data_IF_577570907094
#
_entry.id   IF_577570907094
#
_cell.length_a   1.000
_cell.length_b   1.000
_cell.length_c   1.000
_cell.angle_alpha   90.00
_cell.angle_beta   90.00
_cell.angle_gamma   90.00
#
_symmetry.space_group_name_H-M   'P 1'
#
loop_
_entity.id
_entity.type
_entity.pdbx_description
1 polymer ?
#
# COMPACT_ATOMS: atom_id res chain seq x y z
N UNK A 1 6.04 -17.13 10.53
CA UNK A 1 5.80 -16.79 8.87
C UNK A 1 5.48 -15.65 9.05
N UNK A 2 5.98 -14.85 8.70
CA UNK A 2 5.02 -13.53 8.65
C UNK A 2 3.67 -13.70 7.45
N UNK A 3 2.37 -13.17 7.77
CA UNK A 3 1.40 -12.78 7.40
C UNK A 3 0.42 -11.56 7.16
N UNK A 4 -0.31 -11.71 6.16
CA UNK A 4 -1.15 -10.44 5.88
C UNK A 4 -2.80 -10.65 7.04
N UNK A 5 -2.70 -9.73 7.61
CA UNK A 5 -4.30 -9.50 8.24
C UNK A 5 -5.06 -8.75 7.86
N UNK A 6 -5.84 -9.44 6.99
CA UNK A 6 -7.25 -8.15 6.53
C UNK A 6 -8.36 -7.65 7.23
N UNK A 7 -8.43 -8.79 8.67
CA UNK A 7 -9.54 -8.36 9.34
C UNK A 7 -11.05 -8.19 8.58
N UNK A 8 -11.74 -7.11 8.75
CA UNK A 8 -12.97 -6.56 7.67
C UNK A 8 -12.47 -6.34 6.42
N UNK A 9 -11.35 -5.71 5.89
CA UNK A 9 -10.96 -5.08 4.68
C UNK A 9 -11.24 -6.53 3.73
N UNK A 10 -11.51 -5.94 2.28
CA UNK A 10 -11.53 -7.18 1.51
C UNK A 10 -10.19 -6.32 -0.01
N UNK A 11 -9.24 -6.90 0.05
CA UNK A 11 -8.70 -6.55 -1.80
C UNK A 11 -8.62 -7.58 -2.77
N UNK A 12 -9.30 -7.15 -3.78
CA UNK A 12 -9.52 -7.68 -5.04
C UNK A 12 -8.97 -8.32 -5.38
N UNK A 13 -7.84 -7.45 -5.95
CA UNK A 13 -6.74 -7.46 -6.77
C UNK A 13 -5.73 -8.17 -6.58
N UNK A 14 -5.80 -9.62 -7.01
CA UNK A 14 -4.64 -10.60 -6.62
C UNK A 14 -3.39 -9.95 -6.34
N UNK A 15 -2.81 -8.92 -7.43
CA UNK A 15 -1.56 -8.40 -7.64
C UNK A 15 -1.57 -7.35 -5.63
N UNK A 16 -1.99 -6.85 -5.47
CA UNK A 16 -2.08 -6.31 -4.16
C UNK A 16 -1.56 -7.32 -3.26
N UNK A 17 -2.68 -8.24 -3.20
CA UNK A 17 -2.64 -9.35 -2.25
C UNK A 17 -1.13 -9.79 -2.04
N UNK A 18 -0.71 -9.85 -3.20
CA UNK A 18 0.44 -10.71 -3.33
C UNK A 18 1.62 -9.89 -2.80
N UNK A 19 1.30 -8.52 -3.65
CA UNK A 19 2.67 -7.76 -2.94
C UNK A 19 2.73 -7.48 -1.48
N UNK A 20 1.66 -7.21 -1.03
CA UNK A 20 1.36 -7.56 0.71
C UNK A 20 2.06 -8.41 1.28
N UNK A 21 1.73 -9.73 0.69
CA UNK A 21 2.30 -11.07 1.71
C UNK A 21 4.10 -10.96 1.10
N UNK A 22 4.18 -10.54 0.16
CA UNK A 22 5.84 -10.33 -0.37
C UNK A 22 6.33 -9.10 0.83
N UNK A 23 5.98 -8.46 0.58
CA UNK A 23 6.25 -7.50 2.07
C UNK A 23 6.37 -7.46 3.39
N UNK A 24 5.21 -8.63 3.70
CA UNK A 24 5.56 -9.35 4.94
C UNK A 24 6.56 -10.03 5.08
N UNK A 25 7.01 -11.25 4.25
CA UNK A 25 7.92 -12.11 3.80
C UNK A 25 9.57 -11.00 4.34
N UNK A 26 9.55 -10.10 3.34
CA UNK A 26 11.21 -9.60 2.81
C UNK A 26 11.24 -8.88 4.64
N UNK A 27 10.45 -7.88 5.00
CA UNK A 27 10.25 -7.58 6.64
C UNK A 27 10.40 -8.06 7.72
N UNK A 28 9.85 -9.83 7.21
CA UNK A 28 9.95 -10.18 8.39
C UNK A 28 8.73 -10.25 9.70
N UNK A 29 7.87 -9.49 9.37
CA UNK A 29 6.81 -9.50 10.32
C UNK A 29 5.46 -8.79 10.17
N UNK A 30 4.77 -9.01 10.42
CA UNK A 30 3.13 -9.33 9.59
C UNK A 30 2.81 -7.90 9.79
N UNK A 31 1.80 -7.61 8.54
CA UNK A 31 1.05 -6.72 7.77
C UNK A 31 -0.33 -6.86 8.30
N UNK A 32 -0.78 -5.39 8.74
CA UNK A 32 -1.71 -5.34 8.97
C UNK A 32 -2.75 -4.16 7.93
N UNK A 33 -3.67 -4.94 6.98
CA UNK A 33 -4.79 -3.51 6.19
C UNK A 33 -5.88 -3.02 6.87
N UNK A 34 -5.31 -1.68 6.70
CA UNK A 34 -6.68 -0.53 7.31
C UNK A 34 -7.42 -0.29 7.28
N UNK A 35 -7.32 -0.20 5.19
CA UNK A 35 -8.21 0.09 4.17
C UNK A 35 -8.16 -0.77 2.70
N UNK A 36 -8.85 -1.17 1.93
CA UNK A 36 -8.77 -1.61 0.66
C UNK A 36 -9.90 -1.44 -0.34
N UNK A 37 -10.36 -2.09 -0.92
CA UNK A 37 -11.47 -1.42 -1.85
C UNK A 37 -12.54 -1.05 -1.69
N UNK A 38 -12.71 0.01 -2.17
CA UNK A 38 -13.65 1.19 -1.55
C UNK A 38 -15.40 1.26 -2.58
N UNK A 39 -16.49 1.18 -2.51
CA UNK A 39 -17.76 1.80 -3.16
C UNK A 39 -17.92 2.99 -2.87
N UNK A 40 -17.17 3.82 -2.11
CA UNK A 40 -17.88 5.03 -1.73
C UNK A 40 -17.00 6.19 -1.61
N UNK A 41 -16.60 6.72 -2.12
CA UNK A 41 -15.66 7.86 -1.78
C UNK A 41 -16.40 8.59 -0.42
N UNK A 42 -15.13 8.35 0.84
CA UNK A 42 -14.96 8.72 2.05
C UNK A 42 -14.94 10.13 2.18
N UNK A 43 -15.73 11.11 2.80
CA UNK A 43 -15.35 12.58 3.19
C UNK A 43 -14.30 12.73 3.25
N UNK A 44 -13.32 13.57 2.12
CA UNK A 44 -12.42 14.09 2.62
C UNK A 44 -10.99 13.21 1.71
N UNK A 45 -11.48 12.35 0.87
CA UNK A 45 -11.08 11.04 0.13
C UNK A 45 -11.21 11.95 -1.01
N UNK A 46 -9.98 11.79 -1.99
CA UNK A 46 -10.05 12.22 -2.94
C UNK A 46 -11.09 11.57 -4.00
N UNK A 47 -12.09 12.07 -4.95
CA UNK A 47 -12.36 11.10 -6.21
C UNK A 47 -11.81 10.49 -6.72
N UNK A 48 -10.32 10.99 -7.08
CA UNK A 48 -9.45 10.01 -7.80
C UNK A 48 -8.77 9.10 -7.34
N UNK A 49 -9.22 8.32 -5.85
CA UNK A 49 -8.47 7.52 -5.09
C UNK A 49 -8.59 5.97 -5.98
N UNK A 50 -7.30 5.45 -5.70
CA UNK A 50 -6.84 4.03 -6.42
C UNK A 50 -7.76 3.25 -5.69
N UNK A 51 -8.29 3.30 -4.93
CA UNK A 51 -9.58 2.89 -3.86
C UNK A 51 -10.64 2.61 -4.45
N UNK A 52 -10.81 3.14 -5.15
CA UNK A 52 -12.28 3.44 -5.80
C UNK A 52 -12.03 2.39 -6.99
N UNK A 53 -11.04 2.12 -7.37
CA UNK A 53 -10.74 1.47 -8.42
C UNK A 53 -10.37 0.04 -8.23
N UNK A 54 -10.12 -0.75 -7.28
CA UNK A 54 -9.84 -1.51 -6.44
C UNK A 54 -8.08 -1.76 -6.62
N UNK A 55 -7.27 -0.54 -6.55
CA UNK A 55 -6.03 -0.78 -7.07
C UNK A 55 -4.98 -0.28 -6.37
N UNK A 56 -5.55 -0.08 -4.75
CA UNK A 56 -5.00 0.07 -3.85
C UNK A 56 -5.56 -0.52 -2.33
N UNK A 57 -4.41 -0.63 -1.79
CA UNK A 57 -4.30 -0.87 0.13
C UNK A 57 -3.33 0.24 0.61
N UNK A 58 -4.91 0.05 2.42
CA UNK A 58 -3.70 0.66 3.48
C UNK A 58 -3.38 0.08 4.36
N UNK A 59 -2.06 0.00 5.06
CA UNK A 59 -1.37 -1.04 5.92
C UNK A 59 -0.72 -0.53 6.96
N UNK A 60 -0.26 -1.13 7.73
CA UNK A 60 0.73 -1.06 9.13
C UNK A 60 1.49 -2.48 8.46
N UNK A 61 2.98 -2.00 9.42
CA UNK A 61 3.88 -3.71 9.68
C UNK A 61 3.64 -3.42 10.96
N UNK A 62 3.42 -5.00 11.85
CA UNK A 62 2.92 -4.78 12.92
C UNK A 62 4.34 -4.74 13.50
N UNK A 63 4.54 -3.84 14.69
CA UNK A 63 5.52 -3.77 15.32
C UNK A 63 7.04 -2.58 15.12
N UNK A 64 6.16 -2.21 14.35
CA UNK A 64 7.23 -0.88 13.86
C UNK A 64 6.38 0.36 13.63
N UNK A 65 6.82 1.61 14.07
CA UNK A 65 5.84 2.72 12.97
C UNK A 65 6.06 3.11 11.92
N UNK A 66 5.18 3.63 11.38
CA UNK A 66 4.80 3.40 10.01
C UNK A 66 6.24 4.65 9.00
N UNK A 67 6.76 5.32 10.09
CA UNK A 67 8.16 5.88 9.28
C UNK A 67 9.40 5.23 8.96
N UNK A 68 9.09 4.13 10.51
CA UNK A 68 10.21 2.60 10.11
C UNK A 68 9.60 1.62 9.45
N UNK A 69 8.82 1.73 8.94
CA UNK A 69 7.91 0.69 7.82
C UNK A 69 8.12 1.31 6.87
N UNK A 70 8.43 2.55 6.15
CA UNK A 70 8.31 3.37 4.73
C UNK A 70 9.96 3.49 4.77
N UNK A 71 10.73 3.47 5.83
CA UNK A 71 12.03 3.69 5.57
C UNK A 71 12.46 2.16 5.23
N UNK A 72 12.20 1.36 5.74
CA UNK A 72 12.32 -0.32 5.70
C UNK A 72 12.03 -0.59 4.16
N UNK A 73 11.00 -0.46 3.60
CA UNK A 73 10.16 -0.84 2.68
C UNK A 73 11.30 0.19 1.39
N UNK A 74 11.28 1.35 1.37
CA UNK A 74 12.31 2.18 0.92
C UNK A 74 13.94 1.59 0.37
N UNK A 75 14.35 1.08 1.86
CA UNK A 75 16.07 0.48 1.59
C UNK A 75 15.57 -0.88 0.94
N UNK A 76 14.50 -1.38 0.78
CA UNK A 76 14.49 -2.72 0.23
C UNK A 76 13.49 -2.80 -1.07
N UNK A 77 13.37 -1.82 -1.68
CA UNK A 77 12.55 -1.12 -2.57
C UNK A 77 12.88 -2.28 -3.68
N UNK A 78 14.29 -2.29 -3.95
CA UNK A 78 14.04 -3.54 -5.13
C UNK A 78 14.26 -5.11 -5.10
N UNK A 79 14.13 -5.37 -4.10
CA UNK A 79 13.88 -6.71 -3.34
C UNK A 79 12.22 -7.09 -3.48
N UNK A 80 11.30 -5.67 -3.20
CA UNK A 80 10.03 -5.70 -2.86
C UNK A 80 9.52 -5.49 -4.36
N UNK A 81 9.57 -4.29 -5.05
CA UNK A 81 9.24 -4.01 -6.28
C UNK A 81 9.76 -4.68 -7.47
N UNK A 82 10.75 -4.64 -7.31
CA UNK A 82 12.07 -5.15 -8.56
C UNK A 82 12.52 -3.70 -9.31
N UNK A 83 13.63 -3.96 -9.79
CA UNK A 83 14.11 -2.71 -10.50
C UNK A 83 13.16 -1.72 -11.49
N UNK A 84 13.62 -0.57 -11.21
CA UNK A 84 12.71 0.58 -12.09
C UNK A 84 12.25 0.64 -13.62
N UNK A 85 11.76 -0.81 -14.09
CA UNK A 85 11.42 -0.86 -15.35
C UNK A 85 9.98 -1.61 -14.90
N UNK A 86 8.78 -1.61 -16.66
CA UNK A 86 8.05 -2.41 -17.03
C UNK A 86 6.99 -2.04 -15.67
N UNK A 87 6.43 -3.18 -15.04
CA UNK A 87 5.14 -2.78 -14.51
C UNK A 87 5.67 -2.64 -12.89
N UNK A 88 6.92 -2.71 -12.64
CA UNK A 88 7.31 -2.06 -11.30
C UNK A 88 7.81 -1.01 -11.05
N UNK A 89 7.72 -0.42 -11.74
CA UNK A 89 7.71 1.01 -11.74
C UNK A 89 6.52 1.99 -11.81
N UNK A 90 5.30 1.08 -11.66
CA UNK A 90 3.71 1.35 -11.30
C UNK A 90 3.19 1.26 -10.03
N UNK A 91 4.15 0.61 -9.02
CA UNK A 91 3.77 0.70 -7.49
C UNK A 91 4.18 2.01 -7.20
N UNK A 92 3.13 2.09 -6.01
CA UNK A 92 3.36 3.56 -5.45
C UNK A 92 3.29 3.40 -3.96
N UNK A 93 4.14 3.29 -3.72
CA UNK A 93 4.24 3.44 -1.95
C UNK A 93 4.80 5.20 -1.54
N UNK A 94 3.33 5.46 -0.63
CA UNK A 94 2.91 6.65 0.04
C UNK A 94 3.14 6.08 1.51
N UNK A 95 3.69 7.16 2.64
CA UNK A 95 3.57 7.36 3.75
C UNK A 95 2.02 8.28 4.18
N UNK A 96 1.38 7.71 4.46
CA UNK A 96 0.21 9.09 5.04
C UNK A 96 0.53 9.49 6.41
N UNK A 97 0.70 10.81 6.88
CA UNK A 97 0.89 11.39 8.04
C UNK A 97 -0.17 11.38 9.11
N UNK A 98 -0.03 12.01 10.19
CA UNK A 98 -1.35 12.29 11.51
C UNK A 98 -1.62 13.02 10.64
N UNK A 99 -1.41 14.30 10.44
CA UNK A 99 -2.90 15.30 9.63
C UNK A 99 -3.30 14.95 8.12
N UNK A 100 -3.09 13.95 7.40
CA UNK A 100 -3.86 13.53 6.17
C UNK A 100 -5.00 13.37 6.40
N UNK A 101 -6.16 14.05 5.33
CA UNK A 101 -7.19 13.81 5.01
C UNK A 101 -7.83 12.75 5.15
N UNK A 102 -6.88 11.64 4.85
CA UNK A 102 -6.73 10.04 5.13
C UNK A 102 -7.16 9.40 5.79
N UNK A 103 -8.08 9.94 7.26
CA UNK A 103 -8.23 9.25 8.21
C UNK A 103 -7.00 8.40 9.23
N UNK A 104 -6.29 9.60 9.18
CA UNK A 104 -4.89 9.44 10.69
C UNK A 104 -3.41 8.41 9.50
N UNK A 105 -2.25 8.32 10.34
CA UNK A 105 -1.21 8.07 9.45
C UNK A 105 -1.46 6.63 9.58
N UNK A 106 -0.92 5.94 8.03
CA UNK A 106 -0.83 4.58 7.54
C UNK A 106 -0.02 4.63 6.69
N UNK A 107 0.30 3.48 6.03
CA UNK A 107 1.33 3.26 4.33
C UNK A 107 0.28 3.07 3.47
N UNK A 108 0.27 3.57 2.31
CA UNK A 108 -0.46 3.38 1.31
C UNK A 108 0.11 2.78 0.40
N UNK A 109 -0.37 1.35 -0.25
CA UNK A 109 0.31 0.56 -1.60
C UNK A 109 -0.76 0.94 -3.07
N UNK A 110 -0.45 1.52 -3.70
CA UNK A 110 -1.18 1.29 -4.69
C UNK A 110 -0.29 0.84 -6.25
N UNK A 111 -1.16 0.21 -7.43
CA UNK A 111 -0.75 0.11 -8.48
C UNK A 111 -1.44 1.16 -9.20
N UNK A 112 -0.60 1.67 -10.30
CA UNK A 112 -0.68 2.78 -11.21
C UNK A 112 -1.83 2.13 -12.26
N UNK A 113 -2.40 1.86 -13.01
CA UNK A 113 -3.22 1.73 -14.10
C UNK A 113 -2.64 1.84 -15.51
N UNK A 114 -2.56 0.99 -16.57
CA UNK A 114 -1.70 1.54 -18.20
C UNK A 114 -2.63 2.79 -18.32
N UNK A 115 -1.44 3.99 -18.45
CA UNK A 115 -2.12 5.04 -19.00
C UNK A 115 -2.36 6.14 -18.57
N UNK A 116 -1.77 6.14 -17.05
CA UNK A 116 -1.58 6.86 -15.93
C UNK A 116 -0.38 7.37 -15.25
N UNK A 117 0.67 8.22 -15.76
CA UNK A 117 2.17 8.49 -14.95
C UNK A 117 2.00 7.94 -13.54
N UNK A 118 2.59 7.31 -13.17
CA UNK A 118 3.07 6.97 -11.53
C UNK A 118 3.24 8.42 -10.82
N UNK A 119 3.06 8.39 -10.09
CA UNK A 119 2.66 9.91 -8.90
C UNK A 119 3.75 9.31 -7.91
N UNK A 120 5.12 9.90 -8.47
CA UNK A 120 6.16 10.02 -7.09
C UNK A 120 6.18 10.85 -6.42
N UNK A 121 5.61 11.01 -5.04
CA UNK A 121 5.36 11.84 -3.92
C UNK A 121 6.55 10.66 -3.05
#
# INVERSE_FOLDING_TARGET
MPTVIYGRYHASDQRLQNMLQHIAETIGRDVRVTSADRINIVKGSSVNSLHLINEAVDFHVIGLSDAEAFRALRENRVAIFGPEVGDDYRWQLIQHGPYTSTGGPHLHLGYSPKGKPPRVN
#
